data_IF_099062893731
#
_entry.id   IF_099062893731
#
_cell.length_a   1.000
_cell.length_b   1.000
_cell.length_c   1.000
_cell.angle_alpha   90.00
_cell.angle_beta   90.00
_cell.angle_gamma   90.00
#
_symmetry.space_group_name_H-M   'P 1'
#
loop_
_entity.id
_entity.type
_entity.pdbx_description
1 polymer ?
#
# COMPACT_ATOMS: atom_id res chain seq x y z
N UNK A 1 -5.14 -5.17 -29.46
CA UNK A 1 -4.42 -3.53 -29.30
C UNK A 1 -4.54 -2.83 -28.45
N UNK A 2 -5.37 -2.54 -28.26
CA UNK A 2 -5.61 -1.02 -26.32
C UNK A 2 -4.92 -1.96 -25.26
N UNK A 3 -5.34 -3.10 -24.83
CA UNK A 3 -4.39 -3.95 -23.64
C UNK A 3 -2.82 -3.81 -23.70
N UNK A 4 -2.44 -4.45 -25.47
CA UNK A 4 -0.79 -4.39 -24.73
C UNK A 4 -0.51 -2.92 -24.90
N UNK A 5 -0.51 -1.81 -25.41
CA UNK A 5 -0.52 -0.48 -25.73
C UNK A 5 -0.15 0.03 -24.60
N UNK A 6 -1.80 -0.35 -23.13
CA UNK A 6 -1.40 -0.01 -22.09
C UNK A 6 -0.02 -0.69 -21.63
N UNK A 7 0.14 -1.61 -21.61
CA UNK A 7 1.53 -2.77 -20.67
C UNK A 7 2.57 -2.10 -21.11
N UNK A 8 2.72 -1.64 -22.57
CA UNK A 8 3.76 -1.29 -23.33
C UNK A 8 3.94 0.34 -22.33
N UNK A 9 3.08 1.82 -22.26
CA UNK A 9 3.30 2.95 -21.61
C UNK A 9 3.58 2.27 -20.39
N UNK A 10 2.91 1.64 -19.60
CA UNK A 10 2.80 1.03 -18.06
C UNK A 10 4.68 0.96 -17.60
N UNK A 11 5.15 -0.16 -19.01
CA UNK A 11 6.68 -0.45 -18.58
C UNK A 11 7.55 0.40 -18.62
N UNK A 12 7.13 1.64 -19.99
CA UNK A 12 8.13 2.21 -20.04
C UNK A 12 8.32 3.73 -19.25
N UNK A 13 6.53 4.06 -18.14
CA UNK A 13 6.82 4.81 -17.40
C UNK A 13 7.43 4.51 -16.01
N UNK A 14 7.30 3.12 -15.97
CA UNK A 14 8.00 2.44 -14.94
C UNK A 14 9.51 2.68 -15.13
N UNK A 15 9.77 2.20 -15.82
CA UNK A 15 11.84 2.48 -16.19
C UNK A 15 12.22 4.29 -15.67
N UNK A 16 11.24 5.18 -16.32
CA UNK A 16 11.28 6.92 -16.46
C UNK A 16 11.20 7.32 -15.43
N UNK A 17 10.33 6.79 -14.31
CA UNK A 17 9.93 7.56 -13.19
C UNK A 17 11.33 6.41 -11.78
N UNK A 18 11.32 5.19 -12.61
CA UNK A 18 12.77 4.67 -11.42
C UNK A 18 13.75 5.14 -11.69
N UNK A 19 14.37 5.62 -13.26
CA UNK A 19 15.43 6.49 -13.57
C UNK A 19 15.26 7.64 -12.98
N UNK A 20 14.02 8.63 -12.77
CA UNK A 20 14.12 10.37 -12.35
C UNK A 20 14.17 9.90 -10.91
N UNK A 21 13.37 8.84 -9.90
CA UNK A 21 13.70 8.32 -8.63
C UNK A 21 15.41 8.44 -8.39
N UNK A 22 15.85 7.47 -9.14
CA UNK A 22 17.36 7.55 -8.63
C UNK A 22 18.47 8.42 -9.29
N UNK A 23 18.25 9.53 -10.20
CA UNK A 23 18.78 10.56 -10.77
C UNK A 23 18.83 11.59 -9.80
N UNK A 24 17.08 12.01 -9.69
CA UNK A 24 16.91 13.50 -8.84
C UNK A 24 17.07 13.13 -7.59
N UNK A 25 17.78 13.77 -6.64
CA UNK A 25 18.05 14.01 -5.09
C UNK A 25 18.53 15.13 -4.39
N UNK A 26 18.40 14.87 -3.24
CA UNK A 26 19.00 16.10 -2.38
C UNK A 26 20.50 16.57 -2.83
N UNK A 27 21.22 15.58 -3.40
CA UNK A 27 22.83 15.59 -3.85
C UNK A 27 22.69 15.66 -5.29
N UNK A 28 22.57 16.44 -5.87
CA UNK A 28 23.56 16.65 -7.79
C UNK A 28 24.15 15.30 -8.18
N UNK A 29 24.34 14.41 -8.77
CA UNK A 29 24.85 13.51 -9.11
C UNK A 29 25.02 13.63 -11.00
N UNK A 30 25.96 13.43 -11.30
CA UNK A 30 25.72 13.52 -13.08
C UNK A 30 25.50 12.01 -13.58
N UNK A 31 24.36 12.30 -14.33
CA UNK A 31 23.84 10.91 -15.36
C UNK A 31 24.77 10.15 -15.46
N UNK A 32 26.10 10.29 -16.18
CA UNK A 32 27.16 9.87 -16.07
C UNK A 32 27.53 8.90 -14.79
N UNK A 33 27.59 9.32 -14.10
CA UNK A 33 27.80 9.22 -12.47
C UNK A 33 27.13 7.97 -12.08
N UNK A 34 26.02 7.92 -12.19
CA UNK A 34 24.93 7.00 -12.34
C UNK A 34 25.05 5.65 -12.93
N UNK A 35 25.05 5.81 -13.89
CA UNK A 35 25.44 4.58 -14.55
C UNK A 35 26.84 3.65 -14.54
N UNK A 36 27.69 4.42 -14.45
CA UNK A 36 28.90 3.84 -13.81
C UNK A 36 28.93 3.42 -12.37
N UNK A 37 28.02 4.12 -11.49
CA UNK A 37 27.75 3.32 -10.21
C UNK A 37 26.88 2.27 -10.43
N UNK A 38 26.44 2.29 -10.87
CA UNK A 38 25.38 0.72 -11.33
C UNK A 38 25.85 -0.42 -11.36
N UNK A 39 27.10 -0.24 -12.51
CA UNK A 39 27.98 -1.24 -12.80
C UNK A 39 28.95 -1.24 -12.34
N UNK A 40 29.41 -0.61 -10.66
CA UNK A 40 30.13 -0.90 -9.96
C UNK A 40 31.34 0.32 -9.18
N UNK A 41 31.43 1.10 -10.06
CA UNK A 41 32.08 2.37 -10.10
C UNK A 41 32.52 2.40 -8.40
N UNK A 42 33.20 2.63 -8.09
CA UNK A 42 33.23 2.85 -6.40
C UNK A 42 33.63 4.32 -6.35
N UNK A 43 33.05 4.86 -4.52
CA UNK A 43 33.15 6.29 -4.30
C UNK A 43 31.75 6.31 -3.61
N UNK A 44 32.38 8.19 -3.59
CA UNK A 44 31.16 8.63 -2.66
C UNK A 44 29.19 8.47 -3.12
N UNK A 45 29.76 8.41 -4.60
CA UNK A 45 28.32 8.98 -5.18
C UNK A 45 27.70 7.28 -5.52
N UNK A 46 28.45 6.14 -6.12
CA UNK A 46 28.18 4.92 -6.30
C UNK A 46 27.72 4.96 -4.53
N UNK A 47 28.19 4.51 -3.62
CA UNK A 47 27.26 4.18 -2.34
C UNK A 47 26.39 5.03 -2.08
N UNK A 48 25.95 6.32 -2.03
CA UNK A 48 24.73 7.13 -2.32
C UNK A 48 23.86 6.50 -3.20
N UNK A 49 24.03 6.40 -4.23
CA UNK A 49 23.00 5.47 -5.50
C UNK A 49 23.14 3.98 -5.06
N UNK A 50 23.83 3.40 -4.59
CA UNK A 50 23.80 1.17 -4.61
C UNK A 50 23.05 1.34 -3.46
N UNK A 51 23.35 2.14 -2.07
CA UNK A 51 23.32 2.10 -0.54
C UNK A 51 21.56 2.38 -0.03
N UNK A 52 21.98 4.13 -0.87
CA UNK A 52 20.30 4.71 -0.14
C UNK A 52 19.31 4.61 -1.45
N UNK A 53 19.73 5.45 -2.79
CA UNK A 53 19.06 5.97 -3.47
C UNK A 53 18.14 4.81 -4.39
N UNK A 54 19.04 3.80 -4.44
CA UNK A 54 18.29 2.06 -5.55
C UNK A 54 17.14 1.51 -4.34
N UNK A 55 17.66 1.06 -3.21
CA UNK A 55 16.64 0.76 -2.15
C UNK A 55 15.60 1.34 -2.33
N UNK A 56 15.30 2.70 -1.70
CA UNK A 56 14.97 3.65 -1.81
C UNK A 56 13.83 3.43 -2.73
N UNK A 57 13.86 3.66 -3.88
CA UNK A 57 13.20 3.65 -4.86
C UNK A 57 12.69 2.27 -5.62
N UNK A 58 13.26 1.12 -5.20
CA UNK A 58 12.82 -0.29 -5.01
C UNK A 58 11.19 -0.32 -4.19
N UNK A 59 11.76 0.12 -2.67
CA UNK A 59 10.85 0.01 -2.19
C UNK A 59 10.02 0.66 -2.01
N UNK A 60 10.00 1.68 -2.46
CA UNK A 60 8.76 2.71 -2.94
C UNK A 60 8.21 1.84 -3.90
N UNK A 61 8.77 1.26 -5.16
CA UNK A 61 7.92 0.26 -6.13
C UNK A 61 7.12 -0.54 -5.64
N UNK A 62 7.82 -1.35 -4.81
CA UNK A 62 7.32 -2.65 -3.99
C UNK A 62 5.99 -2.30 -3.23
N UNK A 63 5.97 -1.24 -2.45
CA UNK A 63 5.10 -0.44 -1.75
C UNK A 63 3.79 0.14 -2.28
N UNK A 64 4.35 0.38 -3.26
CA UNK A 64 3.39 1.24 -4.42
C UNK A 64 2.72 -0.07 -5.18
N UNK A 65 3.30 -1.17 -5.58
CA UNK A 65 2.85 -2.50 -6.20
C UNK A 65 1.91 -2.93 -5.44
N UNK A 66 2.12 -3.40 -4.47
CA UNK A 66 1.44 -4.34 -3.10
C UNK A 66 -0.02 -3.58 -2.74
N UNK A 67 0.35 -1.90 -2.34
CA UNK A 67 -0.86 -1.30 -1.97
C UNK A 67 -2.37 -1.40 -3.11
N UNK A 68 -1.61 -1.15 -4.19
CA UNK A 68 -2.35 -0.93 -5.82
C UNK A 68 -2.74 -2.60 -5.90
N UNK A 69 -2.24 -3.29 -5.85
CA UNK A 69 -2.72 -5.01 -5.98
C UNK A 69 -3.65 -5.60 -4.69
N UNK A 70 -3.67 -4.85 -3.78
CA UNK A 70 -4.38 -5.15 -2.32
C UNK A 70 -5.84 -4.36 -2.54
N UNK A 71 -5.57 -3.27 -2.98
CA UNK A 71 -6.56 -2.45 -3.44
C UNK A 71 -7.83 -3.02 -4.47
N UNK A 72 -7.12 -3.38 -5.80
CA UNK A 72 -7.75 -3.96 -6.77
C UNK A 72 -8.45 -5.15 -6.44
N UNK A 73 -7.62 -6.13 -5.31
CA UNK A 73 -8.39 -7.21 -4.78
C UNK A 73 -9.63 -6.81 -3.91
N UNK A 74 -9.33 -5.95 -3.03
CA UNK A 74 -10.65 -5.57 -2.26
C UNK A 74 -11.77 -5.16 -2.80
N UNK A 75 -11.82 -3.76 -3.77
CA UNK A 75 -12.24 -3.03 -4.33
C UNK A 75 -13.28 -4.46 -5.18
N UNK A 76 -13.03 -5.31 -6.14
CA UNK A 76 -13.63 -6.45 -6.36
C UNK A 76 -14.27 -7.20 -5.24
N UNK A 77 -13.77 -7.63 -3.99
CA UNK A 77 -14.46 -8.30 -2.82
C UNK A 77 -15.51 -7.39 -2.84
N UNK A 78 -15.59 -6.14 -2.37
CA UNK A 78 -16.66 -5.30 -2.11
C UNK A 78 -17.41 -4.93 -2.68
N UNK A 79 -17.31 -5.05 -4.31
CA UNK A 79 -18.04 -4.44 -5.33
C UNK A 79 -18.00 -3.23 -4.76
N UNK A 80 -17.29 -2.42 -4.45
CA UNK A 80 -16.99 -0.95 -4.16
C UNK A 80 -15.50 -0.22 -5.25
N UNK A 81 -15.87 0.32 -6.08
CA UNK A 81 -14.40 0.62 -6.84
C UNK A 81 -14.08 1.87 -5.91
N UNK A 82 -14.61 2.07 -4.77
CA UNK A 82 -14.09 3.42 -3.78
C UNK A 82 -13.58 2.21 -2.09
N UNK A 83 -13.31 1.15 -2.72
CA UNK A 83 -12.86 0.50 -1.22
C UNK A 83 -11.21 0.94 -1.29
N UNK A 84 -10.75 1.30 -0.08
CA UNK A 84 -9.53 1.63 0.17
C UNK A 84 -8.82 0.14 1.09
N UNK A 85 -7.89 -0.42 0.92
CA UNK A 85 -7.36 -1.76 1.71
C UNK A 85 -7.16 -1.11 3.45
N UNK A 86 -6.92 -0.12 3.73
CA UNK A 86 -6.88 0.63 5.03
C UNK A 86 -8.35 0.37 5.80
N UNK A 87 -9.67 0.45 5.23
CA UNK A 87 -11.19 0.35 5.33
C UNK A 87 -11.11 -1.34 6.41
N UNK A 88 -10.69 -1.95 6.15
CA UNK A 88 -10.68 -3.35 7.15
C UNK A 88 -10.17 -3.33 8.00
N UNK A 89 -9.24 -1.95 9.03
CA UNK A 89 -8.47 -1.80 9.89
C UNK A 89 -7.23 -2.54 9.94
N UNK A 90 -6.66 -2.57 8.97
CA UNK A 90 -5.27 -3.26 8.85
C UNK A 90 -3.92 -2.11 8.74
N UNK A 91 -4.27 -0.85 8.66
CA UNK A 91 -3.68 0.46 8.73
C UNK A 91 -3.71 0.73 10.46
N UNK A 92 -4.94 0.44 11.05
CA UNK A 92 -4.92 1.01 12.56
C UNK A 92 -4.12 -0.16 13.49
N UNK A 93 -4.29 -1.35 12.73
CA UNK A 93 -3.66 -2.59 13.76
C UNK A 93 -2.23 -2.35 13.48
N UNK A 94 -1.60 -1.64 12.39
CA UNK A 94 -0.20 -1.67 12.12
C UNK A 94 0.42 -0.39 12.79
N UNK A 95 -0.59 0.37 12.82
CA UNK A 95 0.06 1.67 14.03
C UNK A 95 0.04 1.56 15.41
N UNK A 96 -1.39 0.46 15.91
CA UNK A 96 -1.27 0.14 16.89
C UNK A 96 0.20 -0.52 17.33
N UNK A 97 0.58 -1.78 16.59
CA UNK A 97 1.68 -2.30 16.68
C UNK A 97 2.94 -1.36 16.88
N UNK A 98 3.08 -0.83 15.75
CA UNK A 98 3.84 0.10 15.82
C UNK A 98 4.42 0.98 17.10
N UNK A 99 3.17 1.80 17.48
CA UNK A 99 3.17 2.35 18.50
C UNK A 99 3.48 1.89 20.37
N UNK A 100 3.23 0.90 19.98
CA UNK A 100 2.99 -0.28 20.89
C UNK A 100 4.67 -0.56 21.35
N UNK A 101 5.52 -0.86 20.19
CA UNK A 101 6.55 -1.25 19.85
C UNK A 101 7.85 -0.49 20.23
N UNK A 102 7.28 1.16 19.87
CA UNK A 102 8.28 2.20 20.48
C UNK A 102 7.73 2.54 22.05
N UNK A 103 6.99 1.99 21.92
CA UNK A 103 6.27 2.63 23.81
C UNK A 103 6.92 1.63 24.83
N UNK A 104 6.85 0.24 24.54
CA UNK A 104 7.67 -0.72 25.27
C UNK A 104 9.50 -0.56 25.17
N UNK A 105 9.55 -0.08 23.99
CA UNK A 105 11.21 0.27 24.33
C UNK A 105 11.75 -0.81 22.99
N UNK A 106 11.15 -1.20 22.07
CA UNK A 106 11.60 -2.30 21.53
C UNK A 106 12.88 -1.48 20.50
N UNK A 107 14.06 -2.36 20.22
CA UNK A 107 14.57 -1.99 18.99
C UNK A 107 14.25 -1.49 17.78
N UNK A 108 14.53 -0.20 17.01
CA UNK A 108 13.97 0.19 15.53
C UNK A 108 13.58 -0.87 14.74
N UNK A 109 14.49 -1.82 14.46
CA UNK A 109 14.35 -2.41 13.31
C UNK A 109 13.05 -3.99 13.70
N UNK A 110 12.54 -3.64 15.21
CA UNK A 110 11.20 -4.32 15.18
C UNK A 110 10.37 -3.97 15.20
N UNK A 111 10.33 -2.51 15.11
CA UNK A 111 8.94 -1.55 14.64
C UNK A 111 8.21 -2.27 13.79
N UNK A 112 9.18 -2.32 12.46
CA UNK A 112 8.13 -2.98 11.13
C UNK A 112 7.55 -4.24 11.55
N UNK A 113 8.33 -5.21 11.99
CA UNK A 113 7.62 -6.39 12.37
C UNK A 113 6.00 -6.32 13.67
N UNK A 114 6.37 -5.52 14.17
CA UNK A 114 5.64 -5.39 15.67
C UNK A 114 4.21 -4.66 14.44
N UNK A 115 4.58 -3.74 13.15
CA UNK A 115 3.64 -3.48 12.63
C UNK A 115 2.87 -3.80 11.39
N UNK A 116 3.98 -5.19 11.08
CA UNK A 116 3.04 -6.17 10.15
C UNK A 116 2.24 -7.01 10.97
N UNK A 117 2.58 -7.74 12.29
CA UNK A 117 2.20 -8.20 13.13
C UNK A 117 0.90 -7.76 13.73
N UNK A 118 0.72 -6.40 14.02
CA UNK A 118 -0.93 -5.81 14.18
C UNK A 118 -1.60 -5.61 13.06
N UNK A 119 -0.91 -5.53 11.75
CA UNK A 119 -2.15 -5.50 10.57
C UNK A 119 -2.40 -7.01 10.74
N UNK A 120 -1.52 -7.82 10.70
CA UNK A 120 -2.46 -9.50 10.50
C UNK A 120 -3.27 -9.46 11.54
N UNK A 121 -2.77 -8.95 13.03
CA UNK A 121 -3.52 -9.78 14.19
C UNK A 121 -5.19 -8.71 13.41
N UNK A 122 -5.09 -7.48 13.24
CA UNK A 122 -6.38 -6.76 13.31
C UNK A 122 -7.43 -7.57 12.28
N UNK A 123 -6.64 -8.04 10.72
CA UNK A 123 -7.39 -8.27 10.24
C UNK A 123 -7.85 -9.78 10.81
N UNK A 124 -7.31 -10.50 11.54
CA UNK A 124 -7.87 -11.66 11.78
C UNK A 124 -8.69 -11.40 13.35
N UNK A 125 -8.85 -10.53 13.47
CA UNK A 125 -10.05 -9.86 14.82
C UNK A 125 -11.11 -9.31 13.98
N UNK A 126 -11.12 -8.84 13.00
CA UNK A 126 -11.66 -8.24 11.91
C UNK A 126 -12.99 -9.96 11.64
N UNK A 127 -12.06 -10.41 10.96
CA UNK A 127 -12.52 -11.76 10.05
C UNK A 127 -13.53 -12.45 11.16
N UNK A 128 -12.95 -12.94 12.35
CA UNK A 128 -13.68 -13.36 13.80
C UNK A 128 -14.82 -12.58 13.80
N UNK A 129 -14.66 -10.90 14.67
CA UNK A 129 -15.98 -10.57 14.63
C UNK A 129 -16.83 -10.40 13.29
N UNK A 130 -16.66 -10.61 12.49
CA UNK A 130 -17.57 -10.28 11.09
C UNK A 130 -18.20 -12.23 10.95
N UNK A 131 -17.73 -13.11 11.61
CA UNK A 131 -18.24 -14.14 11.24
C UNK A 131 -19.35 -14.59 12.69
N UNK A 132 -19.37 -13.83 13.37
CA UNK A 132 -19.84 -14.21 14.70
C UNK A 132 -21.42 -14.32 14.64
N UNK A 133 -22.03 -13.55 13.41
CA UNK A 133 -23.35 -13.89 12.79
C UNK A 133 -23.57 -14.99 12.17
N UNK A 134 -22.50 -15.99 12.01
CA UNK A 134 -23.05 -17.35 11.14
C UNK A 134 -22.54 -17.32 9.90
N UNK A 135 -22.57 -15.88 8.90
CA UNK A 135 -22.10 -15.27 7.82
C UNK A 135 -21.27 -14.43 7.61
N UNK A 136 -20.34 -14.85 7.15
CA UNK A 136 -19.40 -13.31 6.94
C UNK A 136 -20.19 -12.29 5.88
N UNK A 137 -20.48 -11.41 5.82
CA UNK A 137 -20.66 -10.51 5.24
C UNK A 137 -20.25 -9.48 4.60
N UNK A 138 -20.29 -8.95 3.36
CA UNK A 138 -19.36 -7.50 3.17
C UNK A 138 -19.57 -6.39 4.52
N UNK A 139 -20.96 -6.35 4.74
CA UNK A 139 -21.45 -5.30 5.82
C UNK A 139 -20.77 -5.29 7.32
N UNK A 140 -20.41 -7.36 7.34
CA UNK A 140 -19.99 -7.10 9.03
C UNK A 140 -18.74 -6.81 8.72
N UNK A 141 -17.69 -6.96 7.61
CA UNK A 141 -16.37 -7.21 7.41
C UNK A 141 -16.19 -5.16 7.73
N UNK A 142 -17.00 -4.49 7.26
CA UNK A 142 -16.55 -3.33 7.00
C UNK A 142 -17.11 -2.38 8.46
N UNK A 143 -17.95 -3.16 9.15
CA UNK A 143 -18.70 -2.46 10.61
C UNK A 143 -17.11 -2.90 11.26
N UNK A 144 -17.19 -4.10 11.29
CA UNK A 144 -15.79 -4.40 12.25
C UNK A 144 -14.44 -3.88 12.12
N UNK A 145 -14.34 -3.42 10.63
CA UNK A 145 -13.10 -2.60 10.04
C UNK A 145 -13.17 -1.42 10.80
N UNK A 146 -14.26 -0.45 10.64
CA UNK A 146 -14.64 0.86 11.11
C UNK A 146 -14.41 0.48 13.02
N UNK A 147 -14.91 -0.27 13.40
CA UNK A 147 -14.91 -0.21 14.84
C UNK A 147 -14.00 -0.41 15.16
N UNK A 148 -13.03 -1.55 14.83
CA UNK A 148 -11.44 -1.88 14.94
C UNK A 148 -10.42 -0.31 14.88
N UNK A 149 -10.88 0.25 13.78
CA UNK A 149 -10.11 1.49 13.59
C UNK A 149 -10.27 2.71 14.49
N UNK A 150 -11.51 2.94 14.83
CA UNK A 150 -11.88 3.88 16.01
C UNK A 150 -11.55 3.38 17.74
N UNK A 151 -11.22 1.74 17.58
CA UNK A 151 -10.30 1.56 18.96
C UNK A 151 -9.07 1.35 18.86
N UNK A 152 -8.54 1.18 18.08
CA UNK A 152 -6.99 1.04 17.69
C UNK A 152 -6.56 2.61 17.84
N UNK A 153 -7.61 3.84 16.92
CA UNK A 153 -7.10 4.86 17.12
C UNK A 153 -6.72 5.58 18.65
N UNK A 154 -7.65 5.13 19.10
CA UNK A 154 -8.65 5.75 20.56
C UNK A 154 -7.06 5.12 21.67
N UNK A 155 -6.66 3.62 21.27
CA UNK A 155 -5.26 3.42 22.20
C UNK A 155 -3.75 3.99 21.48
N UNK A 156 -3.89 4.10 20.28
CA UNK A 156 -2.87 4.81 19.97
C UNK A 156 -2.79 6.28 20.36
N UNK A 157 -3.78 7.15 20.37
CA UNK A 157 -4.14 8.11 21.34
C UNK A 157 -3.16 8.26 22.49
N UNK A 158 -4.22 7.82 23.38
CA UNK A 158 -4.16 7.06 24.54
C UNK A 158 -2.24 6.76 24.86
N UNK A 159 -1.51 5.41 24.40
CA UNK A 159 -0.34 5.44 24.38
C UNK A 159 0.88 6.71 24.40
N UNK A 160 0.27 7.45 23.27
CA UNK A 160 0.94 8.44 22.95
C UNK A 160 1.03 9.76 24.35
N UNK A 161 0.04 9.96 24.69
CA UNK A 161 -0.03 10.69 25.83
C UNK A 161 0.10 10.28 27.18
N UNK A 162 0.08 8.93 27.22
CA UNK A 162 0.31 8.71 28.24
C UNK A 162 1.68 8.32 28.51
N UNK A 163 2.66 8.09 27.75
CA UNK A 163 4.47 7.41 27.33
C UNK A 163 5.18 8.45 27.69
N UNK A 164 5.85 8.66 28.57
CA UNK A 164 6.95 9.99 28.64
C UNK A 164 8.71 9.56 27.68
N UNK A 165 7.99 7.92 26.81
CA UNK A 165 8.78 7.97 25.71
C UNK A 165 8.46 8.34 24.53
N UNK A 166 7.16 8.45 24.66
CA UNK A 166 6.96 8.99 22.92
C UNK A 166 6.73 10.08 22.96
N UNK A 167 6.83 10.81 23.96
CA UNK A 167 6.65 12.39 24.27
C UNK A 167 7.50 13.02 23.77
N UNK A 168 9.36 12.43 23.94
CA UNK A 168 10.46 12.84 23.46
C UNK A 168 10.50 12.30 21.87
N UNK A 169 10.27 11.40 21.42
CA UNK A 169 10.06 11.01 20.07
C UNK A 169 8.63 10.76 19.40
N UNK A 170 7.86 11.83 19.55
CA UNK A 170 7.05 12.50 18.79
C UNK A 170 6.70 12.62 17.11
N UNK A 171 7.59 13.48 17.11
CA UNK A 171 8.24 14.03 15.32
C UNK A 171 8.45 12.63 15.19
N UNK A 172 9.14 11.45 15.02
CA UNK A 172 9.58 10.55 14.45
C UNK A 172 8.18 9.44 14.49
N UNK A 173 7.38 9.50 15.68
CA UNK A 173 6.40 8.56 15.32
C UNK A 173 5.09 9.00 14.35
N UNK A 174 5.06 10.20 14.99
CA UNK A 174 3.87 11.12 13.59
C UNK A 174 4.21 10.89 11.98
N UNK A 175 6.18 10.94 12.04
CA UNK A 175 6.71 11.13 10.56
C UNK A 175 6.13 9.92 9.80
N UNK A 176 6.37 8.77 11.24
CA UNK A 176 6.00 7.44 10.54
C UNK A 176 4.68 7.10 10.46
N UNK A 177 3.58 7.73 11.26
CA UNK A 177 2.13 7.22 10.88
C UNK A 177 1.73 8.27 9.35
N UNK A 178 2.57 9.05 9.42
CA UNK A 178 2.41 9.97 7.76
C UNK A 178 2.79 9.36 6.44
N UNK A 179 3.49 8.51 6.83
CA UNK A 179 4.25 7.46 5.79
C UNK A 179 5.25 8.30 5.03
N UNK A 180 6.21 7.67 5.45
CA UNK A 180 7.56 8.15 4.55
C UNK A 180 8.34 6.39 3.93
N UNK A 181 9.11 6.67 3.20
CA UNK A 181 10.03 5.67 2.39
C UNK A 181 11.36 6.08 3.46
N UNK A 182 11.92 5.39 4.37
CA UNK A 182 13.21 5.27 4.89
C UNK A 182 14.57 4.50 4.44
N UNK A 183 15.29 4.76 5.14
CA UNK A 183 16.52 4.22 4.07
C UNK A 183 15.88 2.60 4.50
N UNK A 184 15.85 1.52 3.37
CA UNK A 184 15.43 0.40 3.33
C UNK A 184 16.92 -0.54 3.62
N UNK A 185 17.14 -1.45 4.02
CA UNK A 185 18.28 -2.05 4.06
C UNK A 185 17.85 -3.36 2.51
N UNK A 186 19.33 -3.75 1.98
CA UNK A 186 18.64 -4.70 1.03
C UNK A 186 18.32 -5.96 1.56
N UNK A 187 18.55 -6.33 2.85
CA UNK A 187 17.91 -7.33 3.37
C UNK A 187 16.51 -7.09 3.55
N UNK A 188 15.83 -6.39 4.26
CA UNK A 188 14.91 -5.94 4.67
C UNK A 188 13.80 -5.51 3.16
N UNK A 189 14.89 -5.28 2.16
CA UNK A 189 13.99 -5.11 0.63
C UNK A 189 13.80 -6.68 0.09
N UNK A 190 14.70 -7.35 0.23
CA UNK A 190 14.40 -8.63 -0.03
C UNK A 190 13.01 -9.59 0.51
N UNK A 191 13.26 -9.46 1.94
CA UNK A 191 12.21 -10.17 2.97
C UNK A 191 10.82 -9.16 2.25
N UNK A 192 10.81 -8.04 2.11
CA UNK A 192 8.98 -7.08 1.31
C UNK A 192 8.93 -7.71 0.40
N UNK A 193 10.17 -7.69 -0.53
CA UNK A 193 9.85 -8.73 -2.06
C UNK A 193 9.43 -9.75 -2.06
N UNK A 194 9.61 -10.68 -1.20
CA UNK A 194 8.79 -11.94 -1.24
C UNK A 194 7.73 -12.05 -0.53
N UNK A 195 7.22 -11.12 0.33
CA UNK A 195 5.87 -10.99 0.78
C UNK A 195 5.22 -10.48 -0.06
N UNK A 196 5.54 -9.41 -1.12
CA UNK A 196 4.99 -8.86 -1.23
C UNK A 196 4.46 -9.63 -2.48
N UNK A 197 5.51 -9.92 -3.33
CA UNK A 197 5.08 -11.62 -4.34
C UNK A 197 4.46 -12.77 -3.78
N UNK A 198 4.51 -13.04 -2.28
CA UNK A 198 3.43 -14.38 -2.51
C UNK A 198 1.84 -13.63 -2.35
N UNK A 199 1.63 -12.32 -1.44
CA UNK A 199 0.47 -11.32 -1.87
C UNK A 199 -0.13 -11.39 -3.10
N UNK A 200 1.07 -10.72 -4.31
CA UNK A 200 0.84 -11.12 -5.32
C UNK A 200 0.30 -12.22 -6.34
N UNK A 201 0.76 -13.15 -5.85
CA UNK A 201 0.58 -14.61 -6.19
C UNK A 201 -1.17 -15.10 -5.84
N UNK A 202 -0.97 -14.56 -4.41
CA UNK A 202 -2.25 -15.04 -4.01
C UNK A 202 -3.58 -14.44 -4.13
N UNK A 203 -3.38 -12.68 -4.78
CA UNK A 203 -4.23 -11.90 -5.30
C UNK A 203 -4.44 -12.58 -6.71
N UNK A 204 -3.55 -12.79 -7.53
CA UNK A 204 -3.88 -13.53 -9.13
C UNK A 204 -4.64 -14.94 -9.09
N UNK A 205 -4.66 -15.47 -7.89
CA UNK A 205 -4.64 -16.56 -8.17
C UNK A 205 -6.81 -16.69 -7.04
N UNK A 206 -6.46 -15.66 -6.96
CA UNK A 206 -7.94 -15.08 -6.18
C UNK A 206 -9.08 -14.29 -6.88
N UNK A 207 -8.31 -13.56 -8.33
CA UNK A 207 -8.66 -13.18 -9.18
C UNK A 207 -10.27 -13.35 -10.00
N UNK A 208 -10.06 -14.85 -10.22
CA UNK A 208 -10.89 -15.51 -11.20
C UNK A 208 -12.57 -15.84 -9.95
N UNK A 209 -12.34 -15.95 -8.83
CA UNK A 209 -13.35 -15.65 -8.04
C UNK A 209 -13.79 -14.72 -7.44
N UNK A 210 -13.37 -13.78 -7.44
CA UNK A 210 -13.42 -12.19 -7.47
C UNK A 210 -14.62 -11.73 -8.79
N UNK A 211 -14.11 -12.00 -9.65
CA UNK A 211 -14.83 -12.03 -10.89
C UNK A 211 -16.30 -12.51 -10.96
N UNK A 212 -16.32 -13.63 -10.45
CA UNK A 212 -17.62 -14.38 -10.13
C UNK A 212 -18.69 -13.27 -8.93
N UNK A 213 -17.98 -12.94 -8.21
CA UNK A 213 -18.45 -11.83 -7.01
C UNK A 213 -18.97 -10.78 -7.60
N UNK A 214 -18.54 -10.39 -8.69
CA UNK A 214 -19.26 -9.24 -9.46
C UNK A 214 -20.57 -9.44 -9.95
N UNK A 215 -20.98 -10.62 -9.98
CA UNK A 215 -21.71 -11.41 -10.53
C UNK A 215 -23.03 -11.44 -9.25
N UNK A 216 -22.62 -11.30 -8.20
CA UNK A 216 -23.58 -11.07 -6.66
C UNK A 216 -23.20 -12.75 -5.77
N UNK A 217 -23.49 -12.49 -4.62
CA UNK A 217 -22.65 -13.43 -4.06
C UNK A 217 -23.70 -14.70 -4.10
N UNK A 218 -25.04 -14.72 -4.29
CA UNK A 218 -25.68 -15.73 -4.67
C UNK A 218 -25.38 -16.31 -5.80
N UNK A 219 -24.89 -15.69 -6.75
CA UNK A 219 -24.45 -16.53 -8.34
C UNK A 219 -23.15 -16.86 -7.83
N UNK A 220 -22.28 -16.40 -7.21
CA UNK A 220 -20.91 -16.85 -6.79
C UNK A 220 -21.03 -18.20 -6.41
N UNK A 221 -22.07 -18.41 -4.75
CA UNK A 221 -22.56 -19.25 -4.20
C UNK A 221 -23.20 -20.62 -5.63
N UNK A 222 -23.86 -20.40 -6.20
CA UNK A 222 -24.72 -21.21 -7.42
C UNK A 222 -23.32 -21.87 -7.67
N UNK A 223 -22.15 -21.19 -8.37
CA UNK A 223 -21.26 -21.46 -9.20
C UNK A 223 -20.20 -22.33 -8.11
N UNK A 224 -20.76 -22.66 -7.13
CA UNK A 224 -19.34 -23.39 -6.42
C UNK A 224 -18.59 -22.85 -5.70
N UNK A 225 -18.62 -21.31 -5.66
CA UNK A 225 -17.50 -20.62 -4.76
C UNK A 225 -18.11 -20.57 -3.34
N UNK A 226 -17.06 -21.18 -2.53
CA UNK A 226 -17.55 -20.38 -1.13
C UNK A 226 -16.78 -19.50 -0.55
N UNK A 227 -18.06 -18.67 -0.15
CA UNK A 227 -17.84 -17.19 0.12
C UNK A 227 -17.00 -16.59 1.47
N UNK A 228 -17.39 -17.65 2.31
CA UNK A 228 -16.49 -17.61 3.47
C UNK A 228 -15.18 -17.89 3.51
N UNK A 229 -14.91 -18.61 2.58
CA UNK A 229 -13.10 -18.89 2.48
C UNK A 229 -12.41 -18.37 1.48
N UNK A 230 -13.27 -17.48 0.65
CA UNK A 230 -12.76 -17.23 -0.30
C UNK A 230 -12.56 -15.03 0.36
N UNK A 231 -14.01 -14.98 1.14
CA UNK A 231 -13.66 -13.71 1.77
C UNK A 231 -12.21 -13.75 2.61
N UNK A 232 -12.29 -14.79 3.40
CA UNK A 232 -10.73 -14.63 4.65
C UNK A 232 -9.66 -14.72 3.93
N UNK A 233 -9.44 -15.68 2.25
CA UNK A 233 -8.11 -15.57 1.57
C UNK A 233 -7.98 -13.82 1.10
N UNK A 234 -9.26 -13.72 1.00
CA UNK A 234 -8.89 -12.06 0.27
C UNK A 234 -8.78 -11.07 1.36
N UNK A 235 -9.52 -11.34 2.45
CA UNK A 235 -8.80 -10.63 3.32
C UNK A 235 -7.76 -10.98 4.33
N UNK A 236 -6.76 -12.04 4.18
CA UNK A 236 -5.66 -12.34 4.58
C UNK A 236 -4.51 -12.15 3.81
N UNK A 237 -5.06 -12.11 2.06
CA UNK A 237 -3.47 -11.63 1.04
C UNK A 237 -3.69 -10.14 1.16
N UNK A 238 -5.05 -9.29 1.18
CA UNK A 238 -5.14 -8.01 1.48
C UNK A 238 -4.07 -7.66 2.98
N UNK A 239 -4.10 -8.08 3.38
CA UNK A 239 -3.50 -7.79 4.75
C UNK A 239 -2.06 -8.23 4.91
N UNK A 240 -1.42 -9.21 4.16
CA UNK A 240 -0.35 -9.64 3.88
C UNK A 240 0.53 -8.42 2.83
N UNK A 241 -0.16 -7.73 1.88
CA UNK A 241 0.50 -6.85 1.28
C UNK A 241 0.20 -5.46 1.72
N UNK A 242 -1.05 -5.19 2.25
CA UNK A 242 -0.79 -3.67 3.14
C UNK A 242 0.06 -3.49 4.28
N UNK A 243 0.44 -4.76 4.95
CA UNK A 243 1.00 -5.17 6.17
C UNK A 243 2.57 -4.81 6.07
N UNK A 244 2.70 -5.64 4.66
CA UNK A 244 4.55 -5.37 4.63
C UNK A 244 4.38 -3.80 3.60
N UNK A 245 3.33 -3.70 2.79
CA UNK A 245 4.24 -1.86 2.77
C UNK A 245 4.27 -1.18 3.66
N UNK A 246 2.96 -1.23 5.23
CA UNK A 246 3.10 -0.39 6.31
C UNK A 246 4.30 -0.69 6.61
N UNK A 247 4.46 -2.19 7.08
CA UNK A 247 5.97 -2.25 7.54
C UNK A 247 7.05 -1.49 7.35
N UNK A 248 7.42 -1.27 6.31
CA UNK A 248 8.59 -0.10 5.33
C UNK A 248 8.26 1.21 5.10
N UNK A 249 6.95 1.58 5.23
CA UNK A 249 6.71 2.99 4.55
C UNK A 249 5.93 3.51 5.53
N UNK A 250 5.28 2.64 6.63
CA UNK A 250 4.06 3.48 7.43
C UNK A 250 3.04 3.53 6.75
N UNK A 251 1.96 4.47 6.88
CA UNK A 251 0.92 4.78 6.35
C UNK A 251 0.64 5.17 5.24
N UNK A 252 0.80 4.84 3.79
CA UNK A 252 0.33 5.64 2.49
C UNK A 252 -1.12 5.24 2.02
N UNK A 253 -2.20 6.61 1.81
CA UNK A 253 -3.42 6.07 1.51
C UNK A 253 -3.39 6.80 0.49
N UNK A 254 -4.59 6.28 -0.51
CA UNK A 254 -5.02 6.67 -1.86
C UNK A 254 -4.48 5.36 -2.99
N UNK A 255 -3.43 5.22 -2.90
CA UNK A 255 -2.75 4.41 -3.81
C UNK A 255 -3.31 3.03 -4.17
N UNK A 256 -3.62 2.59 -2.96
CA UNK A 256 -4.82 1.40 -3.23
C UNK A 256 -6.21 1.74 -3.41
N UNK A 257 -6.63 3.20 -3.51
CA UNK A 257 -7.91 3.02 -4.12
C UNK A 257 -7.83 3.66 -5.49
N UNK A 258 -7.21 4.35 -5.73
CA UNK A 258 -7.07 5.52 -7.10
C UNK A 258 -6.28 4.65 -8.33
N UNK A 259 -5.38 3.96 -8.07
CA UNK A 259 -4.44 3.16 -9.33
C UNK A 259 -5.83 1.81 -9.64
N UNK A 260 -6.00 1.44 -9.29
CA UNK A 260 -6.57 0.18 -9.76
C UNK A 260 -8.06 0.83 -9.95
N UNK A 261 -8.69 2.10 -9.40
CA UNK A 261 -10.11 2.24 -9.86
C UNK A 261 -9.96 2.83 -11.33
N UNK A 262 -9.10 3.97 -11.31
CA UNK A 262 -8.42 4.75 -12.96
C UNK A 262 -8.17 3.72 -13.82
N UNK A 263 -7.29 2.48 -13.53
CA UNK A 263 -7.29 1.70 -14.22
C UNK A 263 -8.43 0.42 -15.07
N UNK A 264 -9.13 0.81 -14.11
CA UNK A 264 -10.73 0.18 -14.36
C UNK A 264 -11.04 0.45 -15.83
N UNK A 265 -11.22 1.66 -15.91
CA UNK A 265 -11.66 2.52 -17.24
C UNK A 265 -10.64 2.41 -18.13
N UNK A 266 -9.46 1.93 -18.26
CA UNK A 266 -8.68 1.82 -19.52
C UNK A 266 -9.09 0.18 -19.59
N UNK A 267 -8.92 -1.03 -18.64
CA UNK A 267 -8.66 -2.45 -18.92
C UNK A 267 -9.95 -3.17 -18.72
N UNK A 268 -11.14 -2.05 -18.19
CA UNK A 268 -12.29 -2.86 -17.78
C UNK A 268 -12.31 -3.70 -16.88
N UNK A 269 -13.31 -4.62 -16.36
CA UNK A 269 -14.01 -5.16 -14.89
C UNK A 269 -12.73 -6.60 -14.51
N UNK A 270 -12.27 -7.16 -15.38
CA UNK A 270 -11.80 -8.25 -15.18
C UNK A 270 -10.39 -8.45 -14.34
N UNK A 271 -10.77 -8.80 -13.18
CA UNK A 271 -9.76 -8.46 -12.32
C UNK A 271 -8.33 -9.25 -12.23
N UNK A 272 -8.09 -10.00 -13.07
CA UNK A 272 -6.82 -10.69 -13.03
C UNK A 272 -5.94 -9.48 -13.75
N UNK A 273 -6.70 -8.29 -14.75
CA UNK A 273 -5.81 -7.73 -16.07
C UNK A 273 -5.72 -6.60 -14.75
N UNK A 274 -6.83 -6.37 -13.91
CA UNK A 274 -6.86 -5.52 -13.15
C UNK A 274 -5.49 -5.16 -12.40
N UNK A 275 -5.43 -6.45 -11.41
CA UNK A 275 -4.39 -6.52 -10.89
C UNK A 275 -2.76 -6.79 -11.13
N UNK A 276 -2.77 -7.10 -12.18
CA UNK A 276 -1.57 -7.47 -13.39
C UNK A 276 -0.65 -5.62 -13.73
N UNK A 277 -2.37 -4.84 -14.01
CA UNK A 277 -1.73 -3.34 -13.85
C UNK A 277 -1.62 -2.71 -13.35
N UNK A 278 -2.25 -2.92 -11.96
CA UNK A 278 -2.10 -2.09 -10.92
C UNK A 278 -0.91 -2.13 -10.56
N UNK A 279 -0.02 -3.59 -10.43
CA UNK A 279 1.30 -3.50 -10.40
C UNK A 279 2.08 -2.50 -10.13
N UNK A 280 2.90 -2.30 -12.06
CA UNK A 280 3.33 -1.22 -12.56
C UNK A 280 3.15 0.20 -12.07
N UNK A 281 1.69 0.53 -12.33
CA UNK A 281 1.28 1.61 -12.34
C UNK A 281 1.10 2.03 -10.66
N UNK A 282 0.46 1.42 -9.75
CA UNK A 282 1.15 1.32 -8.11
C UNK A 282 2.66 1.78 -7.78
N UNK A 283 3.44 0.63 -8.35
CA UNK A 283 5.02 1.31 -8.31
C UNK A 283 5.23 2.77 -8.50
N UNK A 284 4.64 2.76 -10.05
CA UNK A 284 5.03 4.48 -11.12
C UNK A 284 4.52 5.09 -10.02
N UNK A 285 2.99 5.33 -9.43
CA UNK A 285 2.68 6.23 -8.60
C UNK A 285 3.51 6.58 -7.20
N UNK A 286 3.64 5.34 -6.86
CA UNK A 286 4.60 5.80 -5.22
C UNK A 286 5.92 6.23 -5.68
N UNK A 287 6.31 6.05 -6.63
CA UNK A 287 8.44 6.50 -6.77
C UNK A 287 8.06 7.70 -6.97
N UNK A 288 7.34 8.61 -8.08
CA UNK A 288 6.93 9.93 -7.95
C UNK A 288 6.42 10.24 -6.72
N UNK A 289 5.55 9.88 -6.12
CA UNK A 289 5.12 10.71 -5.05
C UNK A 289 6.72 11.07 -4.11
N UNK A 290 7.54 9.67 -4.22
CA UNK A 290 8.37 9.99 -3.15
C UNK A 290 9.09 10.77 -3.30
N UNK A 291 9.82 10.72 -4.68
CA UNK A 291 10.44 11.62 -5.66
C UNK A 291 10.05 13.25 -5.09
N UNK A 292 8.71 13.56 -5.28
CA UNK A 292 7.67 14.57 -5.02
C UNK A 292 8.36 15.06 -3.34
N UNK A 293 8.09 13.93 -2.82
CA UNK A 293 8.07 13.89 -0.75
C UNK A 293 9.72 14.58 -0.64
N UNK A 294 10.61 14.12 -1.37
CA UNK A 294 12.06 14.53 -1.28
C UNK A 294 12.72 15.56 -1.96
N UNK A 295 11.92 16.56 -2.70
CA UNK A 295 12.12 17.61 -3.52
C UNK A 295 11.32 19.09 -3.33
N UNK A 296 10.11 18.89 -3.09
CA UNK A 296 9.30 20.05 -2.82
C UNK A 296 9.49 20.78 -1.61
N UNK A 297 10.29 20.64 -0.80
CA UNK A 297 10.41 21.48 0.12
C UNK A 297 12.11 20.97 0.81
N UNK A 298 12.89 20.82 -0.47
CA UNK A 298 14.39 20.56 0.07
C UNK A 298 14.96 21.73 0.62
N UNK A 299 16.38 21.25 1.73
CA UNK A 299 16.63 20.04 2.12
C UNK A 299 15.49 19.08 3.13
N UNK A 300 14.40 19.78 3.88
CA UNK A 300 13.22 19.08 4.22
C UNK A 300 12.44 18.59 3.12
N UNK A 301 12.36 16.81 4.10
CA UNK A 301 11.42 15.75 3.21
C UNK A 301 10.11 16.10 3.97
N UNK A 302 9.28 15.61 3.14
CA UNK A 302 7.89 15.75 3.27
C UNK A 302 7.67 14.41 3.53
N UNK A 303 6.35 13.72 4.29
CA UNK A 303 5.99 12.55 4.16
C UNK A 303 5.45 12.28 2.88
N UNK A 304 5.68 11.17 2.42
CA UNK A 304 5.27 10.11 1.54
C UNK A 304 3.23 10.32 1.07
N UNK A 305 2.94 10.10 2.54
CA UNK A 305 1.48 10.09 2.57
C UNK A 305 0.91 11.76 2.54
N UNK A 306 1.39 12.58 2.76
CA UNK A 306 1.08 13.77 2.12
C UNK A 306 0.78 14.18 1.04
N UNK A 307 1.73 14.05 0.34
CA UNK A 307 1.92 13.99 -1.50
C UNK A 307 0.50 12.99 -1.86
N UNK A 308 0.76 11.78 -1.73
CA UNK A 308 -0.47 11.09 -1.96
C UNK A 308 -1.95 11.60 -1.70
N UNK A 309 -2.12 11.75 -0.21
CA UNK A 309 -3.16 12.45 0.70
C UNK A 309 -3.79 13.57 -0.85
N UNK A 310 -2.79 14.64 -0.75
CA UNK A 310 -2.48 15.80 -1.54
C UNK A 310 -3.30 16.22 -3.18
N UNK A 311 -2.92 14.68 -3.87
CA UNK A 311 -3.26 14.32 -5.38
C UNK A 311 -4.47 13.56 -5.09
N UNK A 312 -4.09 12.14 -4.16
CA UNK A 312 -5.59 11.28 -4.05
C UNK A 312 -6.85 12.03 -3.85
N UNK A 313 -6.91 13.06 -2.65
CA UNK A 313 -8.36 13.38 -2.53
C UNK A 313 -9.20 14.13 -3.48
N UNK A 314 -7.95 15.28 -4.14
CA UNK A 314 -8.86 15.78 -5.08
C UNK A 314 -9.00 15.25 -6.45
N UNK A 315 -8.08 14.06 -6.36
CA UNK A 315 -8.57 13.44 -7.94
C UNK A 315 -9.99 12.61 -7.60
N UNK A 316 -10.81 11.92 -6.38
CA UNK A 316 -11.31 11.13 -6.31
C UNK A 316 -12.49 12.21 -6.00
N UNK A 317 -12.66 13.51 -5.62
CA UNK A 317 -13.01 14.34 -5.58
C UNK A 317 -14.10 14.66 -6.95
N UNK A 318 -12.97 14.83 -7.84
CA UNK A 318 -13.59 14.91 -9.12
C UNK A 318 -14.20 14.23 -9.99
N UNK A 319 -13.35 13.36 -9.55
CA UNK A 319 -14.40 11.66 -10.12
C UNK A 319 -16.05 11.30 -9.29
N UNK A 320 -16.33 11.35 -8.24
CA UNK A 320 -17.21 11.92 -7.53
C UNK A 320 -18.32 12.74 -7.94
N UNK A 321 -17.87 13.72 -8.29
CA UNK A 321 -19.10 14.91 -8.87
C UNK A 321 -19.17 14.66 -10.59
N UNK A 322 -18.06 13.79 -11.46
CA UNK A 322 -18.10 13.07 -12.92
C UNK A 322 -19.18 12.06 -12.63
N UNK A 323 -19.01 11.02 -11.46
CA UNK A 323 -20.09 10.18 -11.62
C UNK A 323 -21.50 10.48 -11.37
N UNK A 324 -21.71 11.44 -10.73
CA UNK A 324 -23.01 12.03 -10.72
C UNK A 324 -23.49 12.57 -11.92
N UNK A 325 -22.85 12.97 -12.91
CA UNK A 325 -23.28 13.13 -13.95
C UNK A 325 -24.18 12.40 -15.00
N UNK A 326 -23.79 10.96 -14.56
CA UNK A 326 -24.19 9.77 -15.36
C UNK A 326 -25.24 9.57 -14.73
N UNK A 327 -26.03 9.85 -13.33
CA UNK A 327 -27.04 9.24 -13.07
C UNK A 327 -28.39 9.87 -12.96
N UNK A 328 -28.15 11.62 -13.71
CA UNK A 328 -28.77 12.64 -14.11
C UNK A 328 -29.11 12.09 -15.72
#
# INVERSE_FOLDING_TARGET
MRTVSVFALLAAALVLSAAAGILVGAVAIAPGDVLLALFGAEGTNGTIIRELRLPRVLGAALVGAALAAAGALLQGMLRNPLADPFVTGTSAGASLGAVLAVALGFEPALVPLAAFGGAMAAIALVWRLARLGGRTTILTVLLAGVVLTSFAGALVTFILVSSDRLSLRLRAVLGWLQGGISVISWSELAVVAVVVAIGVIGALLLAPRIDAYAFGEETAAALGIDLDRTTALVLATTALLTGAAVAIAGLIGFVGLVIPHALRFLLGATHRRLIVASIPAGAIALVLADLGARTALAPAELPVGVITGLVGAPFFLALLVRSRRVIV
#
